data_IF_989000344633
#
_entry.id   IF_989000344633
#
_cell.length_a   1.000
_cell.length_b   1.000
_cell.length_c   1.000
_cell.angle_alpha   90.00
_cell.angle_beta   90.00
_cell.angle_gamma   90.00
#
_symmetry.space_group_name_H-M   'P 1'
#
loop_
_entity.id
_entity.type
_entity.pdbx_description
1 polymer ?
#
# COMPACT_ATOMS: atom_id res chain seq x y z
N UNK A 1 48.83 -12.76 39.85
CA UNK A 1 48.48 -13.23 39.24
C UNK A 1 47.57 -14.31 38.95
N UNK A 2 46.14 -13.79 39.19
CA UNK A 2 44.80 -14.97 38.94
C UNK A 2 44.72 -14.86 37.41
N UNK A 3 44.82 -14.82 36.25
CA UNK A 3 44.04 -14.62 35.25
C UNK A 3 43.88 -16.13 34.89
N UNK A 4 42.13 -15.55 35.82
CA UNK A 4 41.53 -16.91 35.26
C UNK A 4 41.18 -16.99 33.31
N UNK A 5 41.73 -17.76 32.82
CA UNK A 5 40.92 -18.46 31.36
C UNK A 5 39.65 -18.70 31.40
N UNK A 6 39.14 -17.30 31.24
CA UNK A 6 37.96 -17.54 30.42
C UNK A 6 37.60 -18.42 29.21
N UNK A 7 37.26 -19.69 29.29
CA UNK A 7 36.77 -20.69 28.31
C UNK A 7 35.97 -19.83 27.61
N UNK A 8 36.69 -19.58 26.05
CA UNK A 8 36.17 -19.08 25.22
C UNK A 8 35.05 -19.40 24.63
N UNK A 9 33.94 -18.56 24.72
CA UNK A 9 32.53 -18.89 24.77
C UNK A 9 32.45 -19.46 23.64
N UNK A 10 32.89 -20.52 23.01
CA UNK A 10 32.54 -20.57 21.19
C UNK A 10 31.68 -20.01 20.68
N UNK A 11 32.02 -19.01 19.99
CA UNK A 11 31.01 -17.79 19.59
C UNK A 11 29.86 -18.93 18.88
N UNK A 12 28.87 -18.35 19.17
CA UNK A 12 27.98 -19.54 18.02
C UNK A 12 27.53 -19.09 17.59
N UNK A 13 28.35 -20.26 16.02
CA UNK A 13 28.11 -19.54 14.85
C UNK A 13 26.67 -18.75 14.37
N UNK A 14 25.69 -19.26 14.82
CA UNK A 14 24.53 -18.71 14.94
C UNK A 14 23.91 -17.55 15.93
N UNK A 15 22.86 -17.34 16.07
CA UNK A 15 22.79 -15.97 16.75
C UNK A 15 21.53 -16.93 17.65
N UNK A 16 20.96 -17.81 17.64
CA UNK A 16 19.83 -18.53 18.08
C UNK A 16 20.16 -19.02 19.32
N UNK A 17 19.71 -18.59 20.64
CA UNK A 17 19.79 -18.86 22.16
C UNK A 17 19.21 -20.41 22.75
N UNK A 18 20.06 -20.76 23.02
CA UNK A 18 19.58 -22.35 23.71
C UNK A 18 18.88 -23.78 22.91
N UNK A 19 18.92 -23.39 21.66
CA UNK A 19 18.92 -24.78 20.86
C UNK A 19 19.68 -24.86 19.84
N UNK A 20 19.92 -25.74 19.65
CA UNK A 20 20.79 -26.51 18.58
C UNK A 20 19.87 -26.20 16.66
N UNK A 21 20.51 -25.73 15.65
CA UNK A 21 19.83 -25.43 14.71
C UNK A 21 18.80 -26.25 14.12
N UNK A 22 18.66 -27.25 14.19
CA UNK A 22 17.61 -28.57 13.97
C UNK A 22 16.57 -28.21 14.69
N UNK A 23 16.44 -28.10 16.17
CA UNK A 23 15.58 -27.82 16.89
C UNK A 23 15.27 -26.57 16.71
N UNK A 24 15.92 -25.36 16.42
CA UNK A 24 15.32 -23.86 16.08
C UNK A 24 14.52 -24.49 15.03
N UNK A 25 14.58 -25.19 13.99
CA UNK A 25 13.69 -25.39 12.64
C UNK A 25 13.10 -26.28 12.40
N UNK A 26 13.06 -26.88 12.93
CA UNK A 26 11.70 -27.86 14.02
C UNK A 26 10.64 -28.03 14.81
N UNK A 27 10.89 -27.37 16.26
CA UNK A 27 9.79 -26.67 16.94
C UNK A 27 9.87 -25.69 16.25
N UNK A 28 10.50 -24.94 15.28
CA UNK A 28 9.75 -23.54 14.92
C UNK A 28 8.56 -23.96 13.76
N UNK A 29 9.01 -25.01 13.35
CA UNK A 29 8.00 -25.67 12.22
C UNK A 29 6.50 -25.81 12.96
N UNK A 30 6.46 -26.51 13.83
CA UNK A 30 5.13 -26.35 14.28
C UNK A 30 4.41 -25.84 15.48
N UNK A 31 5.14 -24.97 15.62
CA UNK A 31 4.67 -23.90 16.26
C UNK A 31 4.12 -23.10 15.16
N UNK A 32 5.19 -22.57 14.38
CA UNK A 32 3.84 -21.24 13.02
C UNK A 32 3.30 -22.17 12.61
N UNK A 33 3.15 -22.75 12.36
CA UNK A 33 1.87 -24.01 11.52
C UNK A 33 0.56 -23.74 12.50
N UNK A 34 1.15 -23.94 13.72
CA UNK A 34 -0.50 -24.11 14.83
C UNK A 34 -0.92 -22.82 14.90
N UNK A 35 -0.01 -21.63 14.89
CA UNK A 35 -0.41 -20.34 15.27
C UNK A 35 -0.85 -19.95 13.94
N UNK A 36 -0.35 -19.87 12.58
CA UNK A 36 -0.64 -19.60 11.28
C UNK A 36 -2.35 -20.28 11.06
N UNK A 37 -2.69 -21.36 11.58
CA UNK A 37 -4.06 -22.16 11.09
C UNK A 37 -4.81 -21.45 12.27
N UNK A 38 -4.59 -21.52 13.14
CA UNK A 38 -5.61 -20.85 14.34
C UNK A 38 -6.30 -19.16 13.79
N UNK A 39 -4.66 -18.41 13.87
CA UNK A 39 -5.19 -17.05 13.22
C UNK A 39 -5.88 -16.88 11.53
N UNK A 40 -5.37 -17.95 10.58
CA UNK A 40 -6.03 -18.10 9.59
C UNK A 40 -7.53 -17.96 9.35
N UNK A 41 -7.59 -19.34 10.45
CA UNK A 41 -9.26 -19.80 10.66
C UNK A 41 -10.14 -18.63 11.26
N UNK A 42 -9.71 -17.72 12.48
CA UNK A 42 -10.27 -16.93 13.21
C UNK A 42 -10.60 -15.65 12.36
N UNK A 43 -9.53 -15.48 11.23
CA UNK A 43 -10.21 -14.39 10.36
C UNK A 43 -10.65 -14.65 9.89
N UNK A 44 -11.16 -16.03 9.10
CA UNK A 44 -11.62 -16.24 7.89
C UNK A 44 -13.24 -16.40 8.40
N UNK A 45 -13.43 -16.42 9.36
CA UNK A 45 -14.45 -17.09 10.87
C UNK A 45 -15.52 -15.84 11.03
N UNK A 46 -14.38 -15.03 11.77
CA UNK A 46 -14.72 -13.42 12.89
C UNK A 46 -15.79 -13.02 12.05
N UNK A 47 -15.55 -12.51 10.86
CA UNK A 47 -16.34 -11.83 10.22
C UNK A 47 -18.47 -11.74 9.93
N UNK A 48 -18.48 -13.66 9.94
CA UNK A 48 -19.58 -14.41 9.80
C UNK A 48 -20.21 -14.89 11.21
N UNK A 49 -18.86 -14.39 12.42
CA UNK A 49 -19.41 -14.68 13.73
C UNK A 49 -20.34 -13.26 14.17
N UNK A 50 -19.35 -11.91 13.67
CA UNK A 50 -19.94 -10.85 14.07
C UNK A 50 -21.38 -10.89 13.45
N UNK A 51 -21.60 -10.91 12.49
CA UNK A 51 -22.94 -10.62 11.14
C UNK A 51 -23.80 -12.05 12.01
N UNK A 52 -23.70 -12.50 12.65
CA UNK A 52 -24.45 -13.66 12.99
C UNK A 52 -25.06 -14.84 11.85
N UNK A 53 -24.00 -14.93 10.93
CA UNK A 53 -24.04 -15.67 9.93
C UNK A 53 -23.98 -17.09 10.06
N UNK A 54 -23.18 -17.38 11.26
CA UNK A 54 -22.64 -19.12 11.49
C UNK A 54 -23.98 -19.47 12.44
N UNK A 55 -24.75 -18.68 12.93
CA UNK A 55 -26.38 -19.50 13.45
C UNK A 55 -27.18 -19.90 11.86
N UNK A 56 -27.19 -19.42 11.66
CA UNK A 56 -27.76 -19.52 10.29
C UNK A 56 -27.40 -20.22 9.20
N UNK A 57 -25.86 -21.09 8.96
CA UNK A 57 -25.58 -21.81 8.32
C UNK A 57 -24.00 -21.50 8.85
N UNK A 58 -23.92 -23.31 9.97
CA UNK A 58 -22.96 -23.31 10.40
C UNK A 58 -21.61 -24.22 9.68
N UNK A 59 -22.12 -24.45 8.29
CA UNK A 59 -21.11 -25.14 7.35
C UNK A 59 -19.96 -24.43 7.08
N UNK A 60 -20.27 -22.87 7.87
CA UNK A 60 -19.32 -21.76 7.67
C UNK A 60 -18.03 -21.57 8.29
N UNK A 61 -18.65 -22.62 9.70
CA UNK A 61 -16.56 -22.91 10.53
C UNK A 61 -16.61 -24.24 9.68
N UNK A 62 -16.92 -25.23 9.19
CA UNK A 62 -15.94 -25.97 8.48
C UNK A 62 -14.98 -25.77 7.28
N UNK A 63 -16.07 -25.00 6.59
CA UNK A 63 -15.33 -24.37 5.62
C UNK A 63 -14.12 -23.38 6.03
N UNK A 64 -13.91 -22.85 7.05
CA UNK A 64 -13.13 -21.90 7.45
C UNK A 64 -11.73 -22.47 8.50
N UNK A 65 -12.14 -23.84 8.55
CA UNK A 65 -11.06 -24.85 8.51
C UNK A 65 -10.61 -25.87 7.50
N UNK A 66 -10.95 -25.80 5.93
CA UNK A 66 -10.39 -26.58 5.33
C UNK A 66 -9.26 -26.13 4.54
N UNK A 67 -9.21 -27.16 3.34
CA UNK A 67 -8.01 -26.95 2.48
C UNK A 67 -7.07 -25.26 2.61
N UNK A 68 -7.67 -24.59 2.10
CA UNK A 68 -7.38 -23.40 2.02
C UNK A 68 -6.32 -22.72 3.37
N UNK A 69 -7.08 -23.06 4.57
CA UNK A 69 -6.30 -22.68 5.44
C UNK A 69 -5.18 -23.25 6.30
N UNK A 70 -4.93 -25.04 5.79
CA UNK A 70 -4.13 -25.62 6.25
C UNK A 70 -2.99 -25.57 5.12
N UNK A 71 -3.47 -24.90 3.93
CA UNK A 71 -2.31 -24.71 2.88
C UNK A 71 -1.54 -23.54 3.12
N UNK A 72 -2.23 -22.87 3.39
CA UNK A 72 -1.64 -21.36 4.17
C UNK A 72 -0.67 -21.39 5.28
N UNK A 73 -1.24 -22.01 6.00
CA UNK A 73 -0.21 -22.10 7.38
C UNK A 73 0.84 -23.10 6.86
N UNK A 74 0.71 -24.41 6.15
CA UNK A 74 1.89 -25.03 5.58
C UNK A 74 2.52 -24.25 4.33
N UNK A 75 2.65 -23.07 3.90
CA UNK A 75 3.03 -22.55 3.31
C UNK A 75 4.30 -21.26 4.34
N UNK A 76 3.03 -20.88 5.33
CA UNK A 76 3.80 -19.87 6.09
C UNK A 76 5.13 -20.59 7.06
N UNK A 77 4.60 -21.70 7.49
CA UNK A 77 5.22 -22.57 8.30
C UNK A 77 6.69 -22.85 7.51
N UNK A 78 6.21 -23.69 6.46
CA UNK A 78 8.11 -23.94 5.51
C UNK A 78 8.82 -23.19 4.96
N UNK A 79 7.94 -21.64 5.00
CA UNK A 79 8.79 -20.59 4.26
C UNK A 79 9.50 -20.08 5.85
N UNK A 80 9.19 -19.78 7.18
CA UNK A 80 9.96 -19.47 8.22
C UNK A 80 10.98 -20.78 8.62
N UNK A 81 10.72 -21.91 8.59
CA UNK A 81 11.86 -23.18 8.54
C UNK A 81 12.79 -23.43 7.71
N UNK A 82 12.73 -23.02 6.24
CA UNK A 82 13.42 -23.05 4.95
C UNK A 82 14.01 -22.12 5.63
N UNK A 83 14.04 -20.75 5.67
CA UNK A 83 14.80 -19.12 5.82
C UNK A 83 16.15 -20.07 6.88
N UNK A 84 15.32 -20.81 8.28
CA UNK A 84 16.38 -20.87 9.83
C UNK A 84 17.07 -21.82 8.73
N UNK A 85 16.91 -22.66 8.32
CA UNK A 85 17.71 -23.75 8.19
C UNK A 85 18.42 -23.47 6.79
N UNK A 86 18.51 -23.03 5.65
CA UNK A 86 19.58 -22.02 4.77
C UNK A 86 20.00 -21.31 5.51
N UNK A 87 20.04 -19.73 6.68
CA UNK A 87 20.61 -19.25 7.14
C UNK A 87 21.60 -20.10 8.15
N UNK A 88 20.72 -21.17 8.65
CA UNK A 88 21.64 -21.60 9.69
C UNK A 88 23.28 -22.13 9.10
N UNK A 89 22.72 -23.05 7.36
CA UNK A 89 23.71 -23.83 6.88
C UNK A 89 24.75 -22.67 6.23
N UNK A 90 24.01 -21.69 5.58
CA UNK A 90 24.95 -20.73 5.11
C UNK A 90 26.10 -19.67 6.10
N UNK A 91 25.59 -19.66 7.53
CA UNK A 91 26.69 -19.47 8.34
C UNK A 91 27.37 -20.82 8.92
N UNK A 92 26.98 -21.56 8.95
CA UNK A 92 28.15 -22.87 9.30
C UNK A 92 29.29 -22.66 8.31
N UNK A 93 29.07 -22.97 7.03
CA UNK A 93 30.05 -22.62 6.23
C UNK A 93 30.48 -21.29 5.70
N UNK A 94 30.23 -20.48 5.67
CA UNK A 94 30.37 -18.27 6.24
C UNK A 94 30.20 -17.98 7.11
N UNK A 95 31.03 -18.00 8.25
CA UNK A 95 30.64 -17.58 9.51
C UNK A 95 31.02 -15.81 9.69
N UNK A 96 31.69 -15.62 8.71
CA UNK A 96 32.29 -14.00 8.74
C UNK A 96 31.33 -12.75 8.82
N UNK A 97 31.17 -11.78 9.57
CA UNK A 97 30.01 -10.96 9.84
C UNK A 97 30.00 -10.43 8.37
N UNK A 98 30.88 -10.03 7.92
CA UNK A 98 30.66 -9.31 6.13
C UNK A 98 29.82 -10.60 5.48
N UNK A 99 29.83 -11.55 5.45
CA UNK A 99 28.65 -13.09 5.00
C UNK A 99 27.64 -12.74 5.21
N UNK A 100 27.16 -12.13 6.40
CA UNK A 100 26.15 -12.53 7.24
C UNK A 100 24.61 -11.44 5.68
N UNK A 101 24.88 -10.41 5.29
CA UNK A 101 24.17 -9.74 4.30
C UNK A 101 23.83 -10.91 3.27
N UNK A 102 24.77 -11.63 2.74
CA UNK A 102 24.62 -12.27 1.66
C UNK A 102 24.24 -13.67 1.96
N UNK A 103 24.11 -14.19 2.87
CA UNK A 103 23.76 -15.71 3.67
C UNK A 103 22.41 -15.34 3.58
N UNK A 104 22.10 -13.96 4.45
CA UNK A 104 20.22 -13.37 4.62
C UNK A 104 19.59 -13.21 3.45
N UNK A 105 20.27 -12.42 2.48
CA UNK A 105 19.27 -12.74 1.24
C UNK A 105 19.64 -13.99 0.19
N UNK A 106 20.32 -15.30 0.62
CA UNK A 106 20.00 -16.34 -0.44
C UNK A 106 19.11 -17.00 0.83
N UNK A 107 19.32 -17.11 1.97
CA UNK A 107 18.35 -17.96 2.84
C UNK A 107 16.93 -17.07 2.73
N UNK A 108 16.60 -15.60 2.73
CA UNK A 108 15.43 -15.17 2.26
C UNK A 108 14.90 -15.26 0.72
N UNK A 109 15.39 -15.56 -0.58
CA UNK A 109 15.66 -15.69 -1.78
C UNK A 109 14.65 -17.38 -1.85
N UNK A 110 15.99 -18.39 -1.54
CA UNK A 110 15.39 -19.53 -0.94
C UNK A 110 14.38 -19.98 -0.34
N UNK A 111 14.03 -19.23 0.55
CA UNK A 111 12.69 -19.50 1.77
C UNK A 111 11.74 -19.03 0.75
N UNK A 112 11.73 -17.94 -0.19
CA UNK A 112 10.88 -17.50 -0.82
C UNK A 112 10.10 -18.30 -2.07
N UNK A 113 11.13 -19.17 -2.38
CA UNK A 113 10.07 -20.30 -3.22
C UNK A 113 9.04 -21.15 -2.64
N UNK A 114 8.89 -21.31 -1.48
CA UNK A 114 7.96 -21.86 -0.39
C UNK A 114 6.27 -21.22 -0.61
N UNK A 115 6.23 -20.21 -1.48
CA UNK A 115 5.50 -19.60 -2.33
C UNK A 115 4.28 -20.42 -2.83
N UNK A 116 5.24 -21.28 -3.57
CA UNK A 116 4.32 -22.20 -4.77
C UNK A 116 3.45 -23.35 -3.71
N UNK A 117 3.76 -23.54 -2.64
CA UNK A 117 2.27 -24.24 -1.51
C UNK A 117 1.59 -22.95 -1.60
N UNK A 118 1.42 -21.96 -1.55
CA UNK A 118 -0.09 -21.28 -1.69
C UNK A 118 -0.84 -21.73 -2.90
N UNK A 119 -1.72 -22.23 -2.85
CA UNK A 119 -2.48 -22.62 -4.01
C UNK A 119 -4.00 -21.51 -4.43
N UNK A 120 -3.68 -20.53 -3.68
CA UNK A 120 -4.09 -19.09 -4.21
C UNK A 120 -3.97 -17.85 -4.94
N UNK A 121 -3.45 -18.02 -6.28
CA UNK A 121 -3.26 -17.05 -6.60
C UNK A 121 -3.35 -15.72 -6.34
N UNK A 122 -4.90 -15.77 -6.18
CA UNK A 122 -4.90 -13.99 -5.42
C UNK A 122 -4.15 -14.26 -4.49
N UNK A 123 -3.85 -14.83 -3.41
CA UNK A 123 -3.48 -14.20 -2.12
C UNK A 123 -1.75 -14.29 -2.31
N UNK A 124 -1.12 -15.18 -3.38
CA UNK A 124 0.12 -15.24 -3.88
C UNK A 124 0.41 -13.72 -4.43
N UNK A 125 -0.11 -13.85 -5.36
CA UNK A 125 -0.12 -11.90 -6.20
C UNK A 125 -0.08 -11.01 -5.23
N UNK A 126 -1.10 -10.82 -4.09
CA UNK A 126 -1.20 -9.96 -3.18
C UNK A 126 0.04 -9.93 -1.90
N UNK A 127 0.27 -11.43 -1.80
CA UNK A 127 1.25 -10.84 -1.01
C UNK A 127 2.97 -10.57 -1.64
N UNK A 128 3.09 -11.17 -2.79
CA UNK A 128 3.73 -10.47 -3.53
C UNK A 128 3.92 -9.30 -4.02
N UNK A 129 3.63 -8.47 -4.35
CA UNK A 129 2.99 -7.09 -4.27
C UNK A 129 3.44 -6.14 -3.37
N UNK A 130 2.92 -6.98 -2.09
CA UNK A 130 2.48 -6.31 -1.04
C UNK A 130 4.16 -6.54 -0.05
N UNK A 131 4.74 -7.93 -0.23
CA UNK A 131 6.72 -7.64 -0.06
C UNK A 131 7.40 -6.42 -1.31
N UNK A 132 7.16 -7.18 -2.15
CA UNK A 132 8.04 -5.97 -3.30
C UNK A 132 7.89 -4.55 -3.02
N UNK A 133 6.75 -3.81 -2.67
CA UNK A 133 6.58 -2.62 -2.55
C UNK A 133 7.24 -2.31 -0.96
N UNK A 134 7.13 -3.28 -0.02
CA UNK A 134 7.84 -3.38 1.29
C UNK A 134 9.44 -3.10 0.90
N UNK A 135 9.86 -4.02 0.19
CA UNK A 135 11.15 -4.08 0.27
C UNK A 135 11.68 -2.85 -1.14
N UNK A 136 11.28 -2.62 -1.47
CA UNK A 136 11.35 -1.22 -2.67
C UNK A 136 11.55 -0.22 -1.19
N UNK A 137 10.27 0.20 -0.02
CA UNK A 137 10.58 1.12 0.58
C UNK A 137 11.48 1.13 1.58
N UNK A 138 11.91 -0.16 2.33
CA UNK A 138 12.86 -0.12 2.91
C UNK A 138 14.73 -0.26 2.61
N UNK A 139 14.26 -0.81 1.29
CA UNK A 139 15.54 -0.34 0.50
C UNK A 139 15.74 0.91 0.06
N UNK A 140 14.71 2.05 -0.51
CA UNK A 140 15.03 3.04 -0.51
C UNK A 140 15.05 3.85 0.81
N UNK A 141 14.95 3.44 2.09
CA UNK A 141 15.17 3.92 3.65
C UNK A 141 16.72 3.44 3.68
N UNK A 142 16.68 2.20 3.55
CA UNK A 142 18.30 2.23 3.41
C UNK A 142 19.13 3.10 2.85
N UNK A 143 19.49 3.36 1.59
CA UNK A 143 19.46 4.36 0.76
C UNK A 143 19.73 5.53 1.03
N UNK A 144 18.36 6.12 1.34
CA UNK A 144 18.59 7.24 2.41
C UNK A 144 19.00 7.22 3.08
N UNK A 145 19.13 6.34 4.29
CA UNK A 145 20.20 6.48 5.60
C UNK A 145 21.75 6.29 5.46
N UNK A 146 21.92 5.53 4.21
CA UNK A 146 23.53 5.22 3.80
C UNK A 146 23.89 6.81 2.71
N UNK A 147 23.44 7.91 2.44
CA UNK A 147 23.14 8.48 1.22
C UNK A 147 23.89 10.37 2.62
N UNK A 148 23.00 10.06 3.79
CA UNK A 148 22.89 10.70 4.93
C UNK A 148 24.04 10.49 5.66
N UNK A 149 24.82 9.22 6.17
CA UNK A 149 25.53 9.10 6.79
C UNK A 149 26.98 9.65 5.93
N UNK A 150 27.14 8.98 4.43
CA UNK A 150 28.29 10.01 3.95
C UNK A 150 27.88 11.71 4.09
N UNK A 151 26.85 12.69 3.53
CA UNK A 151 26.85 13.82 3.70
C UNK A 151 27.39 14.15 4.94
N UNK A 152 26.65 13.40 6.49
CA UNK A 152 27.38 13.64 7.33
C UNK A 152 28.83 13.76 7.40
N UNK A 153 29.53 12.70 7.33
CA UNK A 153 30.84 12.33 7.15
C UNK A 153 31.59 13.11 6.06
N UNK A 154 31.08 13.74 5.09
CA UNK A 154 31.66 14.96 4.22
C UNK A 154 31.54 16.59 4.86
N UNK A 155 30.84 16.58 5.64
CA UNK A 155 30.36 18.00 6.25
C UNK A 155 31.38 18.18 7.73
N UNK A 156 31.48 17.26 8.39
CA UNK A 156 32.24 16.86 9.42
C UNK A 156 33.90 17.23 8.52
N UNK A 157 33.94 16.31 7.96
CA UNK A 157 35.69 16.56 6.91
C UNK A 157 35.57 17.88 6.81
N UNK A 158 35.02 18.81 5.89
CA UNK A 158 35.05 19.72 5.64
C UNK A 158 35.07 20.91 6.94
N UNK A 159 34.09 20.79 7.98
CA UNK A 159 34.09 21.45 9.31
C UNK A 159 35.25 21.43 9.60
N UNK A 160 36.29 20.30 9.96
CA UNK A 160 37.42 20.13 10.11
C UNK A 160 38.16 20.76 9.70
N UNK A 161 38.43 20.95 8.39
CA UNK A 161 39.41 21.96 7.40
C UNK A 161 39.41 23.16 7.88
N UNK A 162 38.09 23.93 7.80
CA UNK A 162 37.54 25.18 7.84
C UNK A 162 38.23 25.60 9.46
N UNK A 163 38.08 24.79 10.55
CA UNK A 163 38.41 24.87 11.90
C UNK A 163 39.94 25.07 11.77
N UNK A 164 40.66 24.24 10.86
CA UNK A 164 42.40 24.47 11.43
C UNK A 164 42.65 25.32 10.05
N UNK A 165 41.74 25.81 9.39
CA UNK A 165 42.15 27.32 8.72
C UNK A 165 42.05 28.44 9.44
N UNK A 166 40.50 28.56 10.35
CA UNK A 166 40.85 29.18 11.46
C UNK A 166 41.64 29.64 12.45
N UNK A 167 41.93 28.47 13.13
CA UNK A 167 42.68 28.61 13.92
C UNK A 167 44.78 28.61 13.72
N UNK A 168 44.71 28.61 12.53
CA UNK A 168 45.76 28.80 11.86
C UNK A 168 45.91 29.96 11.51
N UNK A 169 44.88 30.91 10.86
CA UNK A 169 45.15 32.38 10.80
C UNK A 169 44.76 33.27 12.05
N UNK A 170 44.66 32.86 13.46
CA UNK A 170 44.54 33.50 14.54
C UNK A 170 43.74 34.38 14.78
N UNK A 171 42.47 34.59 13.71
CA UNK A 171 41.46 35.54 13.93
C UNK A 171 40.29 34.65 14.61
N UNK A 172 39.25 35.28 15.56
CA UNK A 172 38.26 34.87 15.70
C UNK A 172 37.46 35.08 14.74
N UNK A 173 37.06 34.16 13.96
CA UNK A 173 35.76 33.79 13.05
C UNK A 173 34.74 32.80 13.08
N UNK A 174 33.39 33.39 12.95
CA UNK A 174 32.57 32.53 13.17
C UNK A 174 32.23 31.86 11.95
N UNK A 175 32.07 30.12 12.55
CA UNK A 175 32.04 29.15 11.06
C UNK A 175 31.14 29.08 10.83
N UNK A 176 30.82 30.12 9.30
CA UNK A 176 29.32 29.87 9.16
C UNK A 176 29.06 28.78 8.17
N UNK A 177 28.66 27.43 7.95
CA UNK A 177 28.29 26.42 7.15
C UNK A 177 27.20 26.48 6.52
N UNK A 178 27.50 26.70 5.17
CA UNK A 178 26.44 27.21 4.22
C UNK A 178 25.64 25.83 4.23
N UNK A 179 24.26 25.67 3.68
CA UNK A 179 23.27 24.88 3.93
C UNK A 179 23.62 24.41 2.41
N UNK A 180 24.12 22.95 1.98
CA UNK A 180 24.22 22.23 0.74
C UNK A 180 22.97 21.96 0.01
N UNK A 181 23.24 22.12 -1.05
CA UNK A 181 21.75 21.74 -2.03
C UNK A 181 21.58 20.41 -1.68
N UNK A 182 22.22 19.30 -1.44
CA UNK A 182 22.30 18.27 -1.01
C UNK A 182 20.91 17.75 0.08
N UNK A 183 21.26 18.87 1.08
CA UNK A 183 20.39 19.04 2.17
C UNK A 183 19.09 19.53 1.90
N UNK A 184 18.75 20.35 1.38
CA UNK A 184 17.73 20.92 0.39
C UNK A 184 16.99 19.49 -0.23
N UNK A 185 17.73 18.79 -0.97
CA UNK A 185 17.34 18.07 -1.91
C UNK A 185 16.98 16.59 -1.02
N UNK A 186 17.68 16.08 0.12
CA UNK A 186 17.18 15.89 1.49
C UNK A 186 15.83 15.54 1.87
N UNK A 187 15.71 16.69 2.57
CA UNK A 187 14.76 17.45 2.85
C UNK A 187 13.32 17.30 1.97
N UNK A 188 12.91 17.94 1.03
CA UNK A 188 12.50 18.08 -0.06
C UNK A 188 11.81 16.72 -0.85
N UNK A 189 12.71 15.98 -0.73
CA UNK A 189 12.36 14.01 -0.99
C UNK A 189 11.54 13.51 0.43
N UNK A 190 12.25 13.72 1.38
CA UNK A 190 11.30 13.21 2.83
C UNK A 190 10.22 13.82 3.02
N UNK A 191 10.26 15.09 2.45
CA UNK A 191 8.77 15.82 2.51
C UNK A 191 7.48 15.45 1.98
N UNK A 192 8.16 14.81 0.31
CA UNK A 192 7.39 14.63 -0.62
C UNK A 192 7.15 13.53 -0.98
N UNK A 193 7.85 12.64 -0.91
CA UNK A 193 7.76 11.22 -1.03
C UNK A 193 6.36 10.33 -0.93
N UNK A 194 5.75 10.94 0.52
CA UNK A 194 4.18 10.18 0.56
C UNK A 194 3.49 10.83 -0.88
N UNK A 195 3.57 12.09 -1.00
CA UNK A 195 2.70 12.55 -2.23
C UNK A 195 2.85 12.22 -3.39
N UNK A 196 4.00 11.97 -4.05
CA UNK A 196 4.70 11.82 -5.03
C UNK A 196 4.20 10.35 -5.23
N UNK A 197 4.44 9.54 -4.19
CA UNK A 197 3.71 8.13 -4.40
C UNK A 197 2.64 8.40 -4.48
N UNK A 198 1.85 9.03 -3.76
CA UNK A 198 0.36 8.92 -3.85
C UNK A 198 -0.37 9.22 -5.12
N UNK A 199 0.05 10.30 -5.53
CA UNK A 199 0.58 11.45 -7.26
C UNK A 199 0.04 10.13 -8.19
N UNK A 200 0.85 9.63 -8.39
CA UNK A 200 1.69 8.32 -9.12
C UNK A 200 0.62 7.49 -9.18
N UNK A 201 0.34 6.93 -7.43
CA UNK A 201 -1.19 5.47 -7.60
C UNK A 201 -2.14 6.45 -7.99
N UNK A 202 -2.21 7.40 -8.09
CA UNK A 202 -3.85 7.88 -8.22
C UNK A 202 -4.16 8.30 -9.83
N UNK A 203 -3.26 8.68 -10.44
CA UNK A 203 -3.36 8.66 -11.84
C UNK A 203 -3.63 7.69 -12.72
N UNK A 204 -2.62 6.64 -12.06
CA UNK A 204 -3.14 5.23 -12.81
C UNK A 204 -4.44 4.68 -12.14
N UNK A 205 -4.69 4.59 -11.14
CA UNK A 205 -6.00 4.32 -10.29
C UNK A 205 -7.03 4.94 -11.02
N UNK A 206 -7.41 6.13 -11.08
CA UNK A 206 -8.28 6.99 -11.66
C UNK A 206 -8.40 6.23 -13.14
N UNK A 207 -7.38 6.84 -13.81
CA UNK A 207 -7.54 6.14 -15.34
C UNK A 207 -7.94 4.91 -15.47
N UNK A 208 -7.50 3.99 -14.80
CA UNK A 208 -7.64 2.68 -15.21
C UNK A 208 -9.73 2.18 -14.76
N UNK A 209 -9.93 3.58 -13.69
CA UNK A 209 -11.59 3.41 -13.19
C UNK A 209 -12.01 3.85 -14.53
N UNK A 210 -12.14 4.92 -14.96
CA UNK A 210 -12.71 5.59 -16.20
C UNK A 210 -12.35 4.70 -17.49
N UNK A 211 -11.33 4.19 -18.12
CA UNK A 211 -11.00 4.07 -19.31
C UNK A 211 -10.86 2.99 -19.23
N UNK A 212 -10.07 2.02 -18.54
CA UNK A 212 -9.96 0.22 -18.29
C UNK A 212 -9.95 -0.46 -17.33
N UNK A 213 -11.33 -0.06 -16.75
CA UNK A 213 -11.81 -0.58 -15.47
C UNK A 213 -11.84 -2.45 -15.20
N UNK A 214 -11.62 -3.11 -16.55
CA UNK A 214 -11.17 -4.48 -15.94
C UNK A 214 -9.79 -4.84 -16.14
N UNK A 215 -8.71 -3.95 -15.78
CA UNK A 215 -7.36 -4.03 -15.52
C UNK A 215 -7.66 -3.83 -14.06
N UNK A 216 -8.50 -3.70 -13.17
CA UNK A 216 -8.04 -3.37 -12.02
C UNK A 216 -8.56 -4.88 -11.00
N UNK A 217 -8.12 -4.94 -9.56
CA UNK A 217 -8.38 -6.05 -9.00
C UNK A 217 -9.80 -5.83 -8.46
N UNK A 218 -10.76 -7.02 -8.55
CA UNK A 218 -11.52 -6.92 -8.66
C UNK A 218 -12.57 -6.00 -7.05
N UNK A 219 -11.61 -6.64 -5.98
CA UNK A 219 -11.64 -6.46 -4.55
C UNK A 219 -12.02 -4.73 -4.35
N UNK A 220 -10.83 -4.18 -4.88
CA UNK A 220 -10.24 -2.66 -5.12
C UNK A 220 -11.02 -2.15 -5.89
N UNK A 221 -11.59 -2.43 -6.77
CA UNK A 221 -12.73 -1.67 -7.73
C UNK A 221 -14.06 -1.70 -7.41
N UNK A 222 -14.31 -2.88 -6.42
CA UNK A 222 -15.68 -2.57 -5.79
C UNK A 222 -15.49 -1.93 -4.66
N UNK A 223 -14.54 -1.68 -4.04
CA UNK A 223 -14.12 -0.44 -2.52
C UNK A 223 -14.07 0.94 -3.31
N UNK A 224 -13.66 1.12 -4.49
CA UNK A 224 -13.70 2.19 -5.22
C UNK A 224 -15.22 2.98 -5.82
N UNK A 225 -16.12 1.66 -6.02
CA UNK A 225 -17.18 1.58 -6.34
C UNK A 225 -18.27 2.40 -5.22
N UNK A 226 -17.77 1.95 -4.13
CA UNK A 226 -18.40 2.42 -3.10
C UNK A 226 -18.33 3.86 -2.74
N UNK A 227 -17.39 4.19 -2.74
CA UNK A 227 -16.67 5.61 -2.64
C UNK A 227 -16.95 6.49 -3.81
N UNK A 228 -17.36 5.74 -4.63
CA UNK A 228 -17.83 6.61 -6.32
C UNK A 228 -19.58 7.19 -5.89
N UNK A 229 -20.41 6.52 -5.39
CA UNK A 229 -21.50 6.98 -5.10
C UNK A 229 -22.13 6.40 -6.04
N UNK A 230 -21.93 5.65 -7.60
CA UNK A 230 -22.15 5.61 -8.64
C UNK A 230 -23.23 4.46 -8.33
N UNK A 231 -23.22 3.59 -7.80
CA UNK A 231 -23.86 2.10 -7.71
C UNK A 231 -25.30 2.54 -7.08
N UNK A 232 -24.97 3.53 -5.88
CA UNK A 232 -26.31 4.27 -4.93
C UNK A 232 -27.53 5.05 -6.13
N UNK A 233 -26.50 5.79 -6.97
CA UNK A 233 -27.47 6.35 -8.42
C UNK A 233 -28.18 5.68 -9.14
N UNK A 234 -27.14 4.76 -9.39
CA UNK A 234 -27.67 4.22 -11.30
C UNK A 234 -28.69 2.51 -10.58
N UNK A 235 -28.02 2.14 -9.45
CA UNK A 235 -28.41 0.54 -9.13
C UNK A 235 -27.87 -0.57 -9.99
N UNK A 236 -29.02 -1.39 -10.62
CA UNK A 236 -28.46 -2.43 -11.22
C UNK A 236 -27.66 -1.52 -12.28
N UNK A 237 -27.97 -0.86 -12.79
CA UNK A 237 -27.92 -0.46 -13.97
C UNK A 237 -26.39 0.22 -14.00
N UNK A 238 -25.88 0.62 -12.57
CA UNK A 238 -24.40 1.04 -12.90
C UNK A 238 -23.44 0.19 -13.48
N UNK A 239 -23.46 -0.98 -13.92
CA UNK A 239 -22.57 -2.11 -14.89
C UNK A 239 -23.04 -1.54 -16.21
N UNK A 240 -23.91 -1.45 -16.66
CA UNK A 240 -24.28 -0.86 -18.19
C UNK A 240 -24.08 0.47 -18.36
N UNK A 241 -24.05 0.92 -17.57
CA UNK A 241 -23.50 2.61 -17.89
C UNK A 241 -21.58 2.73 -17.67
N UNK A 242 -21.15 2.06 -17.07
CA UNK A 242 -19.77 2.04 -16.90
C UNK A 242 -19.07 0.94 -18.01
N UNK A 243 -19.80 -0.20 -18.23
CA UNK A 243 -19.59 -0.56 -19.85
C UNK A 243 -19.49 0.04 -21.06
N UNK A 244 -20.50 1.21 -20.98
CA UNK A 244 -20.88 1.91 -22.11
C UNK A 244 -19.97 3.09 -22.21
N UNK A 245 -19.11 3.32 -21.09
CA UNK A 245 -18.37 4.60 -21.01
C UNK A 245 -17.50 4.19 -22.27
N UNK A 246 -17.24 5.46 -23.15
CA UNK A 246 -16.56 5.19 -24.59
C UNK A 246 -15.10 5.25 -23.82
N UNK A 247 -14.46 4.17 -24.57
CA UNK A 247 -12.80 3.73 -23.97
C UNK A 247 -12.17 4.77 -25.08
N UNK A 248 -12.33 5.34 -25.87
CA UNK A 248 -12.12 6.65 -27.03
C UNK A 248 -11.92 7.92 -26.54
N UNK A 249 -10.29 8.04 -26.75
CA UNK A 249 -9.98 9.63 -26.49
C UNK A 249 -10.41 10.42 -27.67
N UNK A 250 -11.21 9.83 -28.60
CA UNK A 250 -11.55 11.34 -29.69
C UNK A 250 -12.90 11.31 -29.63
N UNK A 251 -13.07 12.79 -30.14
CA UNK A 251 -14.80 13.04 -30.31
C UNK A 251 -15.95 12.79 -28.88
N UNK A 252 -15.72 13.33 -27.82
CA UNK A 252 -15.94 13.21 -26.53
C UNK A 252 -17.31 14.38 -26.15
N UNK A 253 -17.70 15.19 -27.25
CA UNK A 253 -18.29 16.22 -27.33
C UNK A 253 -19.83 16.04 -27.80
N UNK A 254 -20.76 16.47 -27.38
CA UNK A 254 -22.28 16.68 -27.68
C UNK A 254 -22.45 17.38 -28.79
N UNK A 255 -22.68 17.02 -30.07
CA UNK A 255 -23.09 18.33 -30.86
C UNK A 255 -24.18 18.94 -30.34
N UNK A 256 -23.86 20.45 -30.94
CA UNK A 256 -24.68 21.41 -30.50
C UNK A 256 -26.18 21.21 -31.00
N UNK A 257 -27.10 21.79 -30.28
CA UNK A 257 -28.77 21.46 -30.83
C UNK A 257 -29.36 20.07 -30.63
N UNK A 258 -28.17 18.87 -29.90
CA UNK A 258 -28.21 17.91 -29.17
C UNK A 258 -28.62 17.43 -27.66
N UNK A 259 -29.82 17.37 -27.23
CA UNK A 259 -29.86 17.14 -25.86
C UNK A 259 -28.80 15.88 -25.16
N UNK A 260 -28.32 15.59 -24.47
CA UNK A 260 -27.81 14.72 -23.83
C UNK A 260 -28.74 13.27 -23.51
N UNK A 261 -29.87 13.44 -23.35
CA UNK A 261 -30.54 12.12 -23.48
C UNK A 261 -30.57 11.96 -24.70
N UNK A 262 -30.94 12.93 -25.82
CA UNK A 262 -30.77 12.11 -27.27
C UNK A 262 -29.34 11.24 -27.87
N UNK A 263 -28.93 12.33 -27.55
CA UNK A 263 -27.37 11.59 -27.92
C UNK A 263 -27.43 10.35 -27.26
N UNK A 264 -27.34 10.28 -26.02
CA UNK A 264 -27.16 8.38 -25.56
C UNK A 264 -28.22 7.80 -25.65
N UNK A 265 -29.65 8.10 -25.64
CA UNK A 265 -30.90 7.25 -26.92
C UNK A 265 -30.02 6.70 -27.93
N UNK A 266 -29.72 7.58 -28.75
CA UNK A 266 -29.20 7.22 -29.64
C UNK A 266 -28.04 6.42 -30.48
N UNK A 267 -26.72 6.95 -29.80
CA UNK A 267 -25.72 6.21 -29.95
C UNK A 267 -24.82 5.51 -28.73
N UNK A 268 -25.49 5.44 -27.59
CA UNK A 268 -25.31 4.51 -27.00
C UNK A 268 -26.14 3.34 -25.89
N UNK A 269 -27.34 4.09 -25.35
CA UNK A 269 -28.35 2.81 -24.88
C UNK A 269 -29.80 3.29 -24.46
N UNK A 270 -31.15 3.15 -25.29
CA UNK A 270 -32.12 3.48 -24.92
C UNK A 270 -32.42 3.59 -23.17
N UNK A 271 -32.17 2.31 -22.84
CA UNK A 271 -32.35 2.03 -22.06
C UNK A 271 -31.45 2.94 -20.54
N UNK A 272 -30.07 3.52 -20.92
CA UNK A 272 -29.46 4.31 -20.28
C UNK A 272 -30.39 5.59 -20.02
N UNK A 273 -30.97 6.28 -21.33
CA UNK A 273 -31.38 7.45 -21.67
C UNK A 273 -32.49 7.39 -20.69
N UNK A 274 -33.60 6.82 -20.59
CA UNK A 274 -34.47 6.52 -19.06
C UNK A 274 -33.66 7.42 -18.26
N UNK A 275 -32.74 7.37 -17.29
CA UNK A 275 -32.18 7.98 -16.07
C UNK A 275 -31.95 9.66 -16.67
N UNK A 276 -32.00 10.05 -17.69
CA UNK A 276 -31.47 11.47 -18.17
C UNK A 276 -32.69 12.13 -18.59
N UNK A 277 -33.21 13.16 -17.22
CA UNK A 277 -34.04 14.48 -16.86
C UNK A 277 -34.10 15.21 -18.00
N UNK A 278 -35.12 15.86 -18.47
CA UNK A 278 -34.65 16.82 -19.98
C UNK A 278 -34.49 18.00 -19.93
N UNK A 279 -34.50 18.48 -18.44
CA UNK A 279 -33.48 19.97 -18.08
C UNK A 279 -32.32 19.71 -17.95
N UNK A 280 -31.52 18.69 -17.92
CA UNK A 280 -29.81 18.79 -17.49
C UNK A 280 -29.43 18.43 -19.17
N UNK A 281 -28.45 19.25 -19.15
CA UNK A 281 -27.71 19.09 -20.69
C UNK A 281 -26.16 19.16 -19.87
N UNK A 282 -25.24 18.29 -20.78
CA UNK A 282 -24.04 18.17 -20.39
C UNK A 282 -23.18 18.10 -22.27
N UNK A 283 -22.03 18.94 -22.02
CA UNK A 283 -21.48 19.51 -23.35
C UNK A 283 -20.95 18.11 -23.89
N UNK A 284 -20.22 17.20 -22.61
CA UNK A 284 -19.75 15.90 -23.02
C UNK A 284 -20.36 14.90 -22.77
N UNK A 285 -19.84 13.54 -23.25
CA UNK A 285 -20.68 12.10 -23.54
C UNK A 285 -20.15 11.89 -22.06
N UNK A 286 -19.38 11.43 -21.25
CA UNK A 286 -18.58 11.20 -20.20
C UNK A 286 -19.30 11.69 -19.14
N UNK A 287 -19.80 13.24 -19.59
CA UNK A 287 -20.41 13.70 -18.22
C UNK A 287 -21.62 13.48 -17.69
N UNK A 288 -22.35 13.37 -19.16
CA UNK A 288 -23.54 12.75 -19.58
C UNK A 288 -23.64 11.73 -18.55
N UNK A 289 -22.73 10.80 -18.75
CA UNK A 289 -23.04 9.27 -18.47
C UNK A 289 -22.48 9.40 -17.03
N UNK A 290 -22.01 9.53 -16.54
CA UNK A 290 -21.33 9.94 -15.01
C UNK A 290 -22.21 10.33 -13.78
N UNK A 291 -22.93 11.28 -14.32
CA UNK A 291 -23.50 12.20 -13.21
C UNK A 291 -25.15 12.82 -14.02
N UNK A 292 -25.72 12.13 -14.81
CA UNK A 292 -26.97 12.66 -15.47
C UNK A 292 -27.65 13.17 -14.81
N UNK A 293 -28.01 13.17 -13.61
CA UNK A 293 -28.91 13.81 -12.50
C UNK A 293 -28.74 14.93 -12.28
N UNK A 294 -27.65 15.72 -12.47
CA UNK A 294 -27.20 17.01 -11.84
C UNK A 294 -25.79 17.72 -12.75
N UNK A 295 -25.93 18.69 -13.04
CA UNK A 295 -25.43 19.50 -13.79
C UNK A 295 -23.37 19.40 -13.15
N UNK A 296 -22.23 19.85 -13.72
CA UNK A 296 -21.18 19.11 -13.63
C UNK A 296 -20.92 19.84 -12.21
N UNK A 297 -21.21 21.15 -11.78
CA UNK A 297 -21.33 21.92 -10.45
C UNK A 297 -22.16 21.24 -9.34
N UNK A 298 -23.26 20.96 -10.05
CA UNK A 298 -23.78 20.33 -8.61
C UNK A 298 -23.76 18.69 -8.66
N UNK A 299 -23.01 17.98 -9.44
CA UNK A 299 -22.41 16.93 -9.11
C UNK A 299 -21.75 17.00 -8.38
N UNK A 300 -20.54 17.84 -8.19
CA UNK A 300 -19.36 18.39 -7.30
C UNK A 300 -19.56 18.35 -6.10
N UNK A 301 -20.55 19.35 -5.62
CA UNK A 301 -21.35 19.36 -4.56
C UNK A 301 -21.59 17.96 -3.78
N UNK A 302 -22.61 17.05 -4.85
CA UNK A 302 -22.97 15.62 -4.20
C UNK A 302 -22.49 14.99 -3.66
N UNK A 303 -20.92 14.98 -4.64
CA UNK A 303 -19.85 14.30 -4.18
C UNK A 303 -19.76 14.58 -2.81
N UNK A 304 -18.89 16.02 -3.18
CA UNK A 304 -18.31 16.04 -1.53
C UNK A 304 -19.47 15.88 -0.22
N UNK A 305 -20.61 16.32 -0.44
CA UNK A 305 -21.61 15.82 0.97
C UNK A 305 -21.76 14.49 0.77
N UNK A 306 -21.58 13.41 -0.40
CA UNK A 306 -22.21 11.90 -0.13
C UNK A 306 -20.93 11.50 0.37
N UNK A 307 -20.13 11.91 -0.43
CA UNK A 307 -18.46 10.70 -0.70
C UNK A 307 -18.13 11.45 1.37
N UNK A 308 -18.11 12.44 1.94
CA UNK A 308 -18.02 12.52 3.48
C UNK A 308 -18.91 11.95 4.30
N UNK A 309 -20.11 11.62 3.85
CA UNK A 309 -21.11 10.70 4.72
C UNK A 309 -20.75 9.23 4.53
N UNK A 310 -20.07 8.43 3.44
CA UNK A 310 -19.78 7.47 3.29
C UNK A 310 -18.16 7.03 4.02
N UNK A 311 -17.66 7.77 3.80
CA UNK A 311 -16.46 8.18 4.46
C UNK A 311 -16.23 8.08 5.95
N UNK A 312 -17.61 9.05 6.87
CA UNK A 312 -17.86 8.98 7.94
C UNK A 312 -18.29 7.55 8.55
N UNK A 313 -19.07 7.23 7.69
CA UNK A 313 -19.34 5.81 8.29
C UNK A 313 -18.60 4.56 8.44
N UNK A 314 -17.56 4.61 7.30
CA UNK A 314 -16.48 3.84 7.28
C UNK A 314 -15.52 3.80 8.43
N UNK A 315 -14.93 4.86 8.20
CA UNK A 315 -13.77 5.60 9.42
C UNK A 315 -14.81 5.60 11.17
N UNK A 316 -15.66 6.03 10.53
CA UNK A 316 -16.35 5.94 12.25
C UNK A 316 -16.56 4.61 13.01
N UNK A 317 -16.52 3.49 12.15
CA UNK A 317 -16.56 2.29 12.51
C UNK A 317 -15.68 1.52 12.90
N UNK A 318 -14.25 1.82 11.84
CA UNK A 318 -12.90 1.04 11.68
C UNK A 318 -12.24 1.44 13.09
N UNK A 319 -12.46 3.00 12.83
CA UNK A 319 -12.16 3.61 14.20
C UNK A 319 -12.51 3.40 15.81
N UNK A 320 -13.91 3.24 15.96
CA UNK A 320 -14.42 2.71 16.97
C UNK A 320 -14.33 1.37 17.00
N UNK A 321 -14.18 0.30 16.40
CA UNK A 321 -13.76 -0.61 16.84
C UNK A 321 -11.92 -1.14 17.11
N UNK A 322 -11.23 -0.24 16.58
CA UNK A 322 -10.00 -0.62 16.88
C UNK A 322 -9.70 0.40 18.23
N UNK A 323 -10.39 1.07 18.69
CA UNK A 323 -10.27 1.97 19.56
C UNK A 323 -10.84 1.24 21.16
N UNK A 324 -11.67 0.46 21.16
CA UNK A 324 -12.51 -1.03 21.56
C UNK A 324 -11.77 -2.34 22.21
N UNK A 325 -10.65 -2.52 21.06
CA UNK A 325 -9.75 -3.56 21.29
C UNK A 325 -8.61 -3.11 21.64
N UNK A 326 -8.17 -1.99 21.18
CA UNK A 326 -7.01 -1.72 21.37
C UNK A 326 -6.48 -0.57 22.91
N UNK A 327 -7.40 -0.05 22.70
CA UNK A 327 -7.33 1.26 24.20
C UNK A 327 -8.12 1.50 24.89
N UNK A 328 -9.09 0.30 25.14
CA UNK A 328 -9.97 -0.42 26.15
C UNK A 328 -9.33 0.76 27.68
N UNK A 329 -8.31 -0.11 28.46
CA UNK A 329 -7.77 0.69 29.34
C UNK A 329 -7.20 2.01 29.12
N UNK A 330 -7.43 2.56 27.87
CA UNK A 330 -6.70 4.03 28.35
C UNK A 330 -8.05 4.73 28.40
N UNK A 331 -9.88 4.48 27.69
CA UNK A 331 -10.79 5.23 27.22
C UNK A 331 -11.37 4.79 29.16
N UNK A 332 -11.28 3.89 29.45
CA UNK A 332 -11.21 3.71 31.16
C UNK A 332 -10.88 4.91 31.88
N UNK A 333 -9.76 5.32 31.52
CA UNK A 333 -8.74 5.99 32.31
C UNK A 333 -9.15 7.72 31.91
N UNK A 334 -8.89 7.70 30.65
CA UNK A 334 -9.55 9.12 30.54
C UNK A 334 -10.16 9.20 29.35
N UNK A 335 -12.04 9.06 29.12
CA UNK A 335 -12.63 9.03 27.98
C UNK A 335 -12.64 10.27 27.70
N UNK A 336 -12.36 11.31 27.80
CA UNK A 336 -13.24 12.95 27.07
C UNK A 336 -11.49 12.80 25.70
N UNK A 337 -10.83 12.48 26.30
CA UNK A 337 -9.30 13.03 25.17
C UNK A 337 -9.11 12.08 24.59
N UNK A 338 -9.20 10.50 24.36
CA UNK A 338 -9.21 9.26 23.47
C UNK A 338 -10.40 9.62 22.72
N UNK A 339 -11.91 10.60 22.78
CA UNK A 339 -13.10 10.56 21.78
C UNK A 339 -12.46 11.90 21.57
N UNK A 340 -12.15 12.76 21.99
CA UNK A 340 -11.25 13.88 21.54
C UNK A 340 -10.45 13.77 20.18
N UNK A 341 -9.59 13.00 20.76
CA UNK A 341 -8.03 12.68 19.47
C UNK A 341 -8.82 11.41 18.71
N UNK A 342 -10.21 10.73 18.53
CA UNK A 342 -10.95 9.83 17.80
C UNK A 342 -11.49 10.30 16.59
N UNK A 343 -12.59 11.62 17.18
CA UNK A 343 -13.30 12.42 16.60
C UNK A 343 -12.13 13.39 15.60
N UNK A 344 -11.37 14.05 16.10
CA UNK A 344 -10.05 14.80 15.48
C UNK A 344 -9.60 13.82 14.15
N UNK A 345 -9.27 12.24 14.55
CA UNK A 345 -8.57 11.77 13.80
C UNK A 345 -9.68 11.12 12.86
N UNK A 346 -11.12 11.10 12.85
CA UNK A 346 -11.82 10.29 12.01
C UNK A 346 -11.97 11.73 10.86
N UNK A 347 -12.71 12.77 11.20
CA UNK A 347 -13.00 13.79 10.78
C UNK A 347 -11.61 14.42 9.35
N UNK A 348 -10.72 14.28 9.91
CA UNK A 348 -9.36 14.54 9.14
C UNK A 348 -9.32 13.25 7.93
N UNK A 349 -9.21 11.92 8.84
CA UNK A 349 -9.98 10.77 7.39
C UNK A 349 -11.03 10.83 6.39
N UNK A 350 -11.71 11.73 6.66
CA UNK A 350 -12.90 11.91 5.99
C UNK A 350 -12.61 12.25 5.01
N UNK A 351 -11.97 13.93 5.86
CA UNK A 351 -11.85 14.77 4.64
C UNK A 351 -10.61 14.95 3.41
N UNK A 352 -9.83 13.84 3.83
CA UNK A 352 -8.97 13.28 3.12
C UNK A 352 -9.56 12.88 2.05
N UNK A 353 -10.64 11.57 2.34
CA UNK A 353 -10.94 10.89 1.40
C UNK A 353 -12.31 11.36 0.41
N UNK A 354 -12.84 12.61 1.16
CA UNK A 354 -13.71 13.24 0.42
C UNK A 354 -12.93 14.53 -0.61
N UNK A 355 -12.00 15.00 -0.21
CA UNK A 355 -11.13 16.13 -1.09
C UNK A 355 -10.39 15.03 -2.60
N UNK A 356 -9.80 13.62 -2.15
CA UNK A 356 -9.70 12.80 -3.17
C UNK A 356 -10.53 12.77 -4.49
N UNK A 357 -11.78 12.13 -3.42
CA UNK A 357 -12.76 11.56 -4.80
C UNK A 357 -13.46 13.27 -5.55
N UNK A 358 -13.54 13.92 -4.40
CA UNK A 358 -13.82 15.11 -5.33
C UNK A 358 -12.84 15.77 -6.25
N UNK A 359 -11.78 15.31 -6.47
CA UNK A 359 -10.83 16.01 -7.38
C UNK A 359 -10.95 15.25 -8.57
N UNK A 360 -10.85 13.67 -8.36
CA UNK A 360 -11.10 12.53 -8.83
C UNK A 360 -12.21 12.69 -9.79
N UNK A 361 -13.22 13.35 -9.36
CA UNK A 361 -14.46 13.59 -10.44
C UNK A 361 -14.69 14.70 -11.03
N UNK A 362 -14.60 15.66 -10.24
CA UNK A 362 -14.20 17.25 -10.38
C UNK A 362 -13.00 17.82 -11.56
N UNK A 363 -11.98 16.97 -11.35
CA UNK A 363 -10.88 17.57 -12.65
C UNK A 363 -11.00 17.23 -13.73
N UNK A 364 -11.96 15.94 -14.28
CA UNK A 364 -11.96 15.78 -15.57
C UNK A 364 -13.10 16.57 -16.00
N UNK A 365 -14.21 17.43 -15.69
CA UNK A 365 -15.08 17.60 -16.21
C UNK A 365 -14.63 19.21 -16.29
N UNK A 366 -13.51 19.78 -15.83
CA UNK A 366 -12.67 20.81 -16.16
C UNK A 366 -11.85 20.86 -17.32
N UNK A 367 -11.03 19.63 -17.33
CA UNK A 367 -9.96 19.04 -17.95
C UNK A 367 -10.60 19.18 -19.61
N UNK A 368 -12.14 18.40 -19.37
CA UNK A 368 -12.81 18.02 -20.78
C UNK A 368 -13.05 19.86 -21.33
N UNK A 369 -13.26 20.36 -20.44
CA UNK A 369 -14.22 22.14 -20.97
C UNK A 369 -12.34 22.73 -21.51
N UNK A 370 -11.25 22.73 -20.81
CA UNK A 370 -10.22 23.27 -21.41
C UNK A 370 -9.90 22.61 -22.51
N UNK A 371 -9.33 21.08 -22.87
CA UNK A 371 -8.76 20.88 -24.13
C UNK A 371 -10.11 19.84 -25.02
N UNK A 372 -11.08 19.79 -24.55
CA UNK A 372 -12.07 19.61 -25.44
C UNK A 372 -11.73 18.28 -26.21
N UNK A 373 -10.91 17.33 -25.77
CA UNK A 373 -10.44 16.24 -25.82
C UNK A 373 -10.47 15.00 -25.02
N UNK A 374 -10.52 13.77 -24.83
CA UNK A 374 -9.81 13.50 -23.80
C UNK A 374 -8.82 12.79 -23.84
N UNK A 375 -7.70 13.29 -22.69
CA UNK A 375 -6.30 12.67 -23.47
C UNK A 375 -5.49 12.31 -21.68
N UNK A 376 -4.90 11.63 -22.04
CA UNK A 376 -3.75 10.71 -20.97
C UNK A 376 -3.58 11.75 -19.76
N UNK A 377 -3.04 13.28 -20.05
CA UNK A 377 -2.74 14.07 -19.49
C UNK A 377 -3.73 14.37 -18.55
N UNK A 378 -5.13 14.42 -18.97
CA UNK A 378 -6.31 14.64 -18.45
C UNK A 378 -5.97 14.00 -16.38
N UNK A 379 -5.47 12.63 -17.21
CA UNK A 379 -5.93 11.77 -15.87
C UNK A 379 -4.30 12.14 -15.06
N UNK A 380 -3.41 12.55 -15.55
CA UNK A 380 -2.04 12.78 -14.84
C UNK A 380 -2.16 13.85 -13.85
N UNK A 381 -2.71 15.03 -14.37
CA UNK A 381 -3.26 16.05 -13.73
C UNK A 381 -4.38 15.93 -12.54
N UNK A 382 -5.88 15.07 -12.79
CA UNK A 382 -6.15 14.45 -12.10
C UNK A 382 -5.77 13.63 -10.69
N UNK A 383 -4.89 12.74 -10.70
CA UNK A 383 -3.93 11.65 -10.10
C UNK A 383 -3.53 12.37 -9.39
N UNK A 384 -2.70 13.60 -9.88
CA UNK A 384 -1.78 14.41 -9.16
C UNK A 384 -2.58 15.50 -8.56
N UNK A 385 -3.79 15.99 -8.87
CA UNK A 385 -4.78 16.70 -7.59
C UNK A 385 -5.72 15.79 -6.73
N UNK A 386 -5.88 14.85 -7.32
CA UNK A 386 -6.48 14.12 -6.09
C UNK A 386 -5.68 13.34 -4.90
N UNK A 387 -4.06 12.96 -6.02
CA UNK A 387 -2.80 12.46 -4.71
C UNK A 387 -2.74 13.34 -3.51
N UNK A 388 -2.35 14.80 -3.92
CA UNK A 388 -2.24 16.39 -2.89
C UNK A 388 -3.47 16.30 -1.64
N UNK A 389 -4.53 15.74 -1.97
CA UNK A 389 -5.18 15.24 -0.46
C UNK A 389 -4.46 14.73 0.31
N UNK A 390 -3.83 13.74 0.16
CA UNK A 390 -2.96 13.00 1.14
C UNK A 390 -2.33 13.77 1.97
N UNK A 391 -2.11 15.16 2.17
CA UNK A 391 -1.09 16.37 3.01
C UNK A 391 -2.36 16.32 3.54
N UNK A 392 -3.83 16.28 4.20
CA UNK A 392 -5.07 16.39 4.85
C UNK A 392 -4.70 15.46 6.17
N UNK A 393 -3.67 14.39 5.90
CA UNK A 393 -3.65 13.33 6.72
C UNK A 393 -2.57 13.38 7.84
N UNK A 394 -2.66 12.35 8.86
CA UNK A 394 -1.04 12.84 9.35
C UNK A 394 0.15 12.26 8.97
N UNK A 395 1.12 13.22 8.93
CA UNK A 395 2.65 13.15 8.46
C UNK A 395 2.90 10.99 8.56
N UNK A 396 2.69 10.59 9.49
CA UNK A 396 3.02 9.22 9.29
C UNK A 396 1.81 8.27 8.99
N UNK A 397 0.46 8.61 8.69
CA UNK A 397 0.01 7.99 7.84
C UNK A 397 0.06 8.39 6.40
N UNK A 398 0.08 9.54 5.77
CA UNK A 398 0.62 9.73 4.25
C UNK A 398 1.17 8.40 3.41
N UNK A 399 2.13 7.95 3.87
CA UNK A 399 3.30 7.36 3.45
C UNK A 399 2.77 5.52 3.23
N UNK A 400 2.05 5.26 4.37
CA UNK A 400 1.11 3.93 4.82
C UNK A 400 0.18 3.85 3.83
N UNK A 401 -0.72 5.00 3.93
CA UNK A 401 -1.78 4.91 2.72
C UNK A 401 -1.56 5.32 1.08
N UNK A 402 -0.22 5.89 0.95
CA UNK A 402 0.40 5.62 -0.44
C UNK A 402 1.09 4.21 -0.74
N UNK A 403 1.40 3.78 0.20
CA UNK A 403 1.76 2.25 -0.01
C UNK A 403 0.61 1.38 0.02
N UNK A 404 -0.34 1.41 0.69
CA UNK A 404 -1.62 0.86 0.27
C UNK A 404 -2.72 0.64 -1.08
N UNK A 405 -2.18 2.15 -1.54
CA UNK A 405 -2.53 2.23 -3.37
C UNK A 405 -1.64 1.38 -4.25
N UNK A 406 -0.16 1.63 -3.63
CA UNK A 406 1.01 1.17 -4.57
C UNK A 406 0.68 -0.21 -5.15
N UNK A 407 0.97 -1.25 -4.06
CA UNK A 407 0.14 -2.78 -4.60
C UNK A 407 -0.51 -2.63 -6.21
N UNK A 408 -2.10 -2.18 -5.85
CA UNK A 408 -3.16 -2.25 -6.46
C UNK A 408 -2.79 -1.44 -7.99
N UNK A 409 -2.28 -0.02 -7.37
CA UNK A 409 -1.69 0.76 -9.08
C UNK A 409 -0.52 -0.16 -9.74
N UNK A 410 0.39 -1.30 -8.87
CA UNK A 410 1.03 -1.79 -9.86
C UNK A 410 0.79 -3.24 -10.35
N UNK A 411 -0.70 -3.85 -9.99
CA UNK A 411 -1.28 -4.59 -10.35
C UNK A 411 -2.27 -4.37 -11.79
N UNK A 412 -2.67 -3.16 -11.44
CA UNK A 412 -3.34 -2.39 -12.68
C UNK A 412 -2.63 -2.10 -13.59
N UNK A 413 -1.18 -1.37 -13.86
CA UNK A 413 -0.20 -1.25 -14.80
C UNK A 413 0.00 -2.55 -15.84
N UNK A 414 0.48 -3.51 -14.62
CA UNK A 414 1.18 -4.93 -15.38
C UNK A 414 -0.71 -5.24 -16.50
N UNK A 415 -1.38 -5.20 -15.96
CA UNK A 415 -2.80 -5.95 -16.18
C UNK A 415 -3.15 -4.78 -18.04
N UNK A 416 -2.83 -3.81 -17.56
CA UNK A 416 -2.94 -2.94 -18.80
C UNK A 416 -1.74 -3.49 -19.94
N UNK A 417 -0.67 -3.13 -19.66
CA UNK A 417 0.51 -3.90 -20.14
C UNK A 417 0.15 -5.07 -20.92
N UNK A 418 -0.14 -5.78 -20.16
CA UNK A 418 -0.40 -7.43 -20.64
C UNK A 418 -1.65 -7.22 -21.74
N UNK A 419 -2.44 -6.53 -21.44
CA UNK A 419 -3.43 -6.22 -22.45
C UNK A 419 -3.43 -5.40 -23.87
N UNK A 420 -2.32 -4.76 -23.55
CA UNK A 420 -1.43 -4.09 -24.99
C UNK A 420 -0.66 -4.79 -25.41
N UNK A 421 -0.27 -6.11 -24.80
CA UNK A 421 0.47 -6.55 -25.58
C UNK A 421 2.58 -6.26 -25.68
N UNK A 422 2.50 -4.97 -24.58
CA UNK A 422 3.92 -4.42 -24.29
C UNK A 422 4.57 -5.44 -23.66
N UNK A 423 4.26 -6.52 -22.60
CA UNK A 423 4.40 -7.32 -21.72
C UNK A 423 3.98 -8.83 -22.22
N UNK A 424 4.82 -10.02 -21.70
CA UNK A 424 4.46 -11.09 -21.67
C UNK A 424 3.99 -11.75 -20.06
N UNK A 425 3.01 -12.29 -20.28
CA UNK A 425 3.00 -13.04 -18.90
C UNK A 425 3.89 -14.48 -18.47
N UNK A 426 4.78 -14.06 -17.52
CA UNK A 426 6.37 -14.90 -17.44
C UNK A 426 5.42 -15.94 -16.10
N UNK A 427 5.60 -17.32 -16.56
CA UNK A 427 5.05 -18.29 -16.11
C UNK A 427 6.31 -17.86 -14.60
N UNK A 428 5.22 -18.52 -13.00
CA UNK A 428 5.76 -18.21 -11.53
C UNK A 428 6.20 -17.08 -11.42
N UNK A 429 6.24 -15.67 -12.51
CA UNK A 429 6.87 -14.67 -12.60
C UNK A 429 6.59 -13.48 -10.47
N UNK A 430 5.30 -14.18 -10.17
CA UNK A 430 4.96 -13.84 -8.90
C UNK A 430 5.76 -14.82 -7.91
N UNK A 431 6.19 -15.78 -7.85
CA UNK A 431 7.61 -16.29 -6.82
C UNK A 431 8.50 -15.93 -7.15
N UNK A 432 9.39 -15.50 -8.42
CA UNK A 432 10.47 -15.36 -8.53
C UNK A 432 10.88 -13.58 -7.87
N UNK A 433 9.49 -13.10 -7.91
CA UNK A 433 9.89 -11.57 -7.31
C UNK A 433 9.53 -11.61 -5.82
N UNK A 434 8.61 -12.31 -5.76
CA UNK A 434 8.44 -12.75 -4.20
C UNK A 434 9.99 -13.01 -3.60
N UNK A 435 10.62 -14.35 -3.77
CA UNK A 435 11.81 -14.53 -3.69
C UNK A 435 13.08 -13.43 -3.51
N UNK A 436 12.96 -12.78 -5.06
CA UNK A 436 13.99 -11.68 -4.48
C UNK A 436 13.76 -10.79 -3.49
N UNK A 437 12.33 -9.88 -3.37
CA UNK A 437 11.87 -9.13 -2.46
C UNK A 437 12.05 -9.88 -1.11
N UNK A 438 12.18 -10.93 -0.87
CA UNK A 438 12.22 -11.54 0.18
C UNK A 438 13.82 -11.60 0.96
N UNK A 439 14.60 -11.97 -0.17
CA UNK A 439 15.82 -11.44 0.09
C UNK A 439 16.60 -10.00 0.84
N UNK A 440 16.05 -9.42 -0.35
CA UNK A 440 16.33 -7.90 0.02
C UNK A 440 15.63 -7.84 1.44
N UNK A 441 14.48 -8.12 2.12
CA UNK A 441 13.67 -7.75 3.43
C UNK A 441 14.88 -8.53 4.00
N UNK A 442 15.09 -9.50 4.35
CA UNK A 442 15.60 -10.22 5.16
C UNK A 442 17.40 -9.31 5.59
N UNK A 443 17.62 -9.65 4.32
CA UNK A 443 19.36 -8.55 4.45
C UNK A 443 19.13 -7.51 5.53
N UNK A 444 17.98 -6.86 5.24
CA UNK A 444 17.28 -5.73 5.84
C UNK A 444 17.13 -6.08 7.18
N UNK A 445 16.43 -6.93 7.84
CA UNK A 445 16.09 -7.13 9.03
C UNK A 445 17.04 -7.87 9.80
N UNK A 446 18.47 -8.21 8.78
CA UNK A 446 19.21 -9.15 10.34
C UNK A 446 20.50 -8.43 10.37
N UNK A 447 20.57 -6.90 9.19
CA UNK A 447 21.90 -6.17 9.44
C UNK A 447 21.63 -4.87 9.28
N UNK A 448 20.39 -4.22 9.31
CA UNK A 448 20.03 -2.52 9.14
C UNK A 448 18.81 -3.06 10.13
N UNK A 449 18.09 -3.26 10.83
CA UNK A 449 16.78 -3.13 11.61
C UNK A 449 16.43 -1.86 11.52
N UNK A 450 17.22 -1.05 11.98
CA UNK A 450 16.62 0.57 12.45
C UNK A 450 15.73 1.03 10.96
N UNK A 451 16.11 0.65 9.59
CA UNK A 451 15.30 1.10 8.14
C UNK A 451 14.14 0.52 8.63
N UNK A 452 13.25 -0.53 9.03
CA UNK A 452 12.16 -0.72 9.00
C UNK A 452 11.63 -0.56 10.22
N UNK A 453 10.43 -0.02 9.87
CA UNK A 453 9.42 0.82 10.72
C UNK A 453 8.87 0.13 11.86
N UNK A 454 9.38 -0.01 12.92
CA UNK A 454 9.33 -0.14 14.20
C UNK A 454 7.99 -1.55 14.54
N UNK A 455 6.85 -1.29 13.98
CA UNK A 455 6.16 -2.22 14.20
C UNK A 455 6.00 -3.45 13.18
N UNK A 456 6.70 -3.06 11.88
CA UNK A 456 6.58 -4.14 10.90
C UNK A 456 8.38 -5.43 11.83
N UNK A 457 9.08 -4.38 12.10
CA UNK A 457 10.09 -4.75 12.79
C UNK A 457 10.03 -5.83 13.99
N UNK A 458 8.53 -5.28 14.92
CA UNK A 458 7.83 -6.41 15.67
C UNK A 458 7.80 -7.53 15.29
N UNK A 459 7.04 -7.60 14.57
CA UNK A 459 6.17 -8.90 13.35
C UNK A 459 7.34 -9.46 12.69
N UNK A 460 8.10 -9.19 11.94
CA UNK A 460 9.48 -9.91 12.18
C UNK A 460 10.72 -10.34 12.98
N UNK A 461 10.37 -9.50 14.31
CA UNK A 461 11.05 -10.36 15.19
C UNK A 461 10.55 -11.58 15.29
N UNK A 462 8.82 -10.81 16.08
CA UNK A 462 8.09 -12.40 16.41
C UNK A 462 7.97 -13.76 15.45
N UNK A 463 8.32 -13.36 14.23
CA UNK A 463 7.82 -14.52 13.01
C UNK A 463 9.29 -15.74 13.12
N UNK A 464 10.19 -14.71 12.93
CA UNK A 464 11.92 -15.14 12.53
C UNK A 464 12.47 -15.65 13.44
N UNK A 465 12.09 -14.26 14.81
CA UNK A 465 13.47 -14.59 16.10
C UNK A 465 14.64 -13.73 15.54
N UNK A 466 15.00 -13.55 16.70
CA UNK A 466 16.90 -12.89 16.69
C UNK A 466 17.70 -14.11 16.72
N UNK A 467 18.09 -13.93 15.26
CA UNK A 467 18.91 -15.51 14.42
C UNK A 467 19.81 -14.78 13.95
#
# INVERSE_FOLDING_TARGET
MNLEITQEKRASKCKHEGKTCSQNVTRGFFKTWMVAYVVKYLIGVLPAVLKGKVFKDPSILKKGGGSDTIGFAFFLSSFLSAYKLVLCTMRYYRPNNEGDRLNAFVAGSVAGLTLILDKNKSRRTAVTLYLFTRSIQFGSSYAMKKWAEHRHAKKTANRLVLRDAVESSGQKQELVTKTAWDDVLAKTMSASAATVVMSMTACVIIYSCVIEPEAMPKSYWRFIMEHSGLPQKFGPMTHDVLRELPGGMEHIGIPTGVTSKEFVAHNISPNIATLFPNDIHHDFQLCALLHPLTPCSGHAKDVLTGEFMRAAKMYGTLNFIVTLVFQNKKLASNPKEVVYRYVKSTIRSCLFLTVYVFFAFYTPCVMRKILKRETIFTYLINGTLSGLAVLIEAPGRQMELALYCLPRALETVWNIMLKRGLVRNVRNGDIALFSASMGVMMTLYQNDPSVINKHYLTVLTRLFGRN
#
